data_IF_558261557373
#
_entry.id   IF_558261557373
#
_cell.length_a   1.000
_cell.length_b   1.000
_cell.length_c   1.000
_cell.angle_alpha   90.00
_cell.angle_beta   90.00
_cell.angle_gamma   90.00
#
_symmetry.space_group_name_H-M   'P 1'
#
loop_
_entity.id
_entity.type
_entity.pdbx_description
1 polymer ?
#
# COMPACT_ATOMS: atom_id res chain seq x y z
N UNK A 1 7.87 29.55 -19.60
CA UNK A 1 9.11 30.64 -18.56
C UNK A 1 9.56 29.28 -18.35
N UNK A 2 10.75 29.57 -19.08
CA UNK A 2 12.25 28.75 -18.68
C UNK A 2 12.46 29.24 -17.38
N UNK A 3 12.31 28.34 -16.31
CA UNK A 3 13.11 28.50 -14.42
C UNK A 3 14.72 28.23 -14.50
N UNK A 4 15.67 29.16 -14.88
CA UNK A 4 16.72 29.26 -14.30
C UNK A 4 17.07 28.62 -13.47
N UNK A 5 17.84 27.06 -13.53
CA UNK A 5 18.04 26.96 -12.22
C UNK A 5 19.44 26.57 -12.20
N UNK A 6 19.58 28.40 -11.09
CA UNK A 6 20.75 28.40 -10.49
C UNK A 6 21.26 27.54 -9.02
N UNK A 7 22.28 27.26 -8.94
CA UNK A 7 22.87 26.71 -7.14
C UNK A 7 23.73 27.88 -6.74
N UNK A 8 23.49 28.18 -5.48
CA UNK A 8 24.77 29.06 -4.90
C UNK A 8 25.36 27.83 -4.24
N UNK A 9 26.49 28.04 -3.34
CA UNK A 9 27.59 27.27 -2.60
C UNK A 9 26.82 26.23 -1.64
N UNK A 10 26.21 27.09 -0.81
CA UNK A 10 25.28 25.92 0.35
C UNK A 10 24.18 25.36 -0.54
N UNK A 11 23.71 25.83 -1.26
CA UNK A 11 22.46 25.02 -2.22
C UNK A 11 22.94 23.43 -3.07
N UNK A 12 24.36 23.64 -3.72
CA UNK A 12 25.15 22.72 -4.28
C UNK A 12 25.46 22.03 -3.17
N UNK A 13 26.29 22.26 -2.24
CA UNK A 13 26.64 21.20 -1.53
C UNK A 13 25.89 20.58 -0.10
N UNK A 14 24.48 21.12 -0.41
CA UNK A 14 23.27 20.24 0.07
C UNK A 14 23.10 18.95 -0.52
N UNK A 15 22.60 19.58 -2.12
CA UNK A 15 22.36 18.69 -3.04
C UNK A 15 23.52 17.68 -3.47
N UNK A 16 24.37 17.76 -3.54
CA UNK A 16 25.74 16.92 -3.45
C UNK A 16 25.82 15.63 -2.46
N UNK A 17 26.09 16.21 -1.53
CA UNK A 17 26.47 15.53 -0.21
C UNK A 17 24.92 14.88 0.04
N UNK A 18 23.78 15.06 -0.22
CA UNK A 18 22.24 13.92 -0.19
C UNK A 18 22.65 13.32 -1.38
N UNK A 19 22.85 13.74 -2.34
CA UNK A 19 23.01 12.65 -3.59
C UNK A 19 24.61 11.45 -3.61
N UNK A 20 25.76 11.90 -2.69
CA UNK A 20 26.64 11.41 -2.78
C UNK A 20 25.95 9.94 -1.33
N UNK A 21 25.31 9.74 -0.77
CA UNK A 21 24.64 9.40 0.16
C UNK A 21 23.30 8.14 -0.09
N UNK A 22 22.98 8.51 -1.53
CA UNK A 22 21.44 7.85 -2.02
C UNK A 22 20.52 8.19 -1.53
N UNK A 23 20.83 9.63 -0.95
CA UNK A 23 19.49 10.10 -0.11
C UNK A 23 19.10 10.91 -1.20
N UNK A 24 17.53 10.75 -1.87
CA UNK A 24 16.59 11.65 -2.40
C UNK A 24 15.80 11.95 -1.99
N UNK A 25 15.26 11.71 -0.27
CA UNK A 25 14.34 11.91 0.50
C UNK A 25 14.65 12.47 1.90
N UNK A 26 14.65 13.80 2.34
CA UNK A 26 15.19 14.31 3.48
C UNK A 26 14.81 14.87 4.36
N UNK A 27 15.15 15.13 5.54
CA UNK A 27 14.05 16.41 6.33
C UNK A 27 14.80 17.81 6.48
N UNK A 28 14.06 18.40 6.75
CA UNK A 28 14.55 20.12 7.05
C UNK A 28 15.72 20.15 8.49
N UNK A 29 15.54 18.58 9.13
CA UNK A 29 16.95 18.42 9.79
C UNK A 29 18.25 17.88 9.87
N UNK A 30 17.82 17.18 8.58
CA UNK A 30 18.99 17.00 7.93
C UNK A 30 19.81 18.05 6.89
N UNK A 31 18.95 18.82 6.26
CA UNK A 31 19.55 19.80 5.42
C UNK A 31 19.89 20.52 6.67
N UNK A 32 19.54 21.09 7.61
CA UNK A 32 20.16 22.25 9.11
C UNK A 32 21.55 21.52 9.09
N UNK A 33 21.94 20.02 9.35
CA UNK A 33 22.93 19.18 9.86
C UNK A 33 23.78 19.38 8.57
N UNK A 34 23.66 19.19 7.33
CA UNK A 34 24.72 19.56 6.19
C UNK A 34 25.21 20.63 5.95
N UNK A 35 24.02 21.27 6.01
CA UNK A 35 24.36 22.95 5.64
C UNK A 35 24.71 23.98 6.96
N UNK A 36 25.04 23.46 8.28
CA UNK A 36 25.10 23.83 9.49
C UNK A 36 24.84 25.45 9.72
N UNK A 37 23.42 25.56 9.10
CA UNK A 37 23.09 26.97 9.39
C UNK A 37 21.76 27.30 9.80
N UNK A 38 21.36 28.35 10.82
CA UNK A 38 20.18 28.35 11.39
C UNK A 38 18.47 27.67 10.90
N UNK A 39 17.52 27.64 11.51
CA UNK A 39 16.77 27.13 10.91
C UNK A 39 15.76 27.85 10.03
N UNK A 40 15.61 28.92 10.49
CA UNK A 40 15.08 30.22 9.16
C UNK A 40 15.96 30.16 8.14
N UNK A 41 17.25 30.19 8.49
CA UNK A 41 17.93 30.30 6.63
C UNK A 41 17.64 28.86 5.66
N UNK A 42 17.83 27.84 7.06
CA UNK A 42 17.26 26.31 5.76
C UNK A 42 15.94 26.27 5.27
N UNK A 43 15.42 27.02 5.78
CA UNK A 43 13.84 27.30 5.18
C UNK A 43 13.77 27.75 4.06
N UNK A 44 14.11 29.08 4.48
CA UNK A 44 14.71 29.65 3.34
C UNK A 44 15.37 29.31 1.67
N UNK A 45 16.29 28.36 2.42
CA UNK A 45 17.02 28.30 1.00
C UNK A 45 15.97 26.50 0.70
N UNK A 46 15.37 26.11 1.20
CA UNK A 46 14.64 25.17 0.94
C UNK A 46 12.96 25.69 0.38
N UNK A 47 12.90 26.80 0.98
CA UNK A 47 11.73 27.11 -0.51
C UNK A 47 12.46 27.92 -1.40
N UNK A 48 13.57 28.21 -1.81
CA UNK A 48 13.98 28.95 -2.81
C UNK A 48 14.46 27.92 -3.87
N UNK A 49 14.80 26.33 -3.48
CA UNK A 49 15.28 25.07 -4.08
C UNK A 49 13.79 24.53 -4.68
N UNK A 50 12.56 25.07 -4.15
CA UNK A 50 11.36 24.74 -4.40
C UNK A 50 10.41 25.57 -5.25
N UNK A 51 10.36 26.30 -5.57
CA UNK A 51 10.54 27.50 -5.91
C UNK A 51 11.47 27.77 -7.68
N UNK A 52 12.36 27.19 -7.80
CA UNK A 52 13.20 26.86 -8.72
C UNK A 52 13.35 24.86 -9.25
N UNK A 53 12.26 24.55 -8.70
CA UNK A 53 11.90 23.05 -9.03
C UNK A 53 13.08 22.10 -8.95
N UNK A 54 14.45 22.06 -7.95
CA UNK A 54 15.21 21.65 -7.47
C UNK A 54 14.83 20.37 -6.56
N UNK A 55 13.76 21.05 -5.73
CA UNK A 55 12.87 19.80 -4.63
C UNK A 55 11.53 20.23 -4.66
N UNK A 56 10.84 18.67 -4.10
CA UNK A 56 9.33 18.87 -3.96
C UNK A 56 9.53 18.51 -2.62
N UNK A 57 8.22 19.35 -2.06
CA UNK A 57 7.52 19.64 -0.88
C UNK A 57 6.57 18.03 -0.55
N UNK A 58 7.20 16.94 0.00
CA UNK A 58 6.23 15.70 -0.16
C UNK A 58 5.07 16.05 0.70
N UNK A 59 5.73 16.24 2.53
CA UNK A 59 4.62 16.73 3.80
C UNK A 59 5.64 17.40 4.32
N UNK A 60 5.31 18.43 4.95
CA UNK A 60 5.56 19.36 5.87
C UNK A 60 6.94 18.69 6.92
N UNK A 61 7.77 19.23 6.36
CA UNK A 61 9.88 19.08 6.58
C UNK A 61 9.87 18.35 6.45
N UNK A 62 9.08 17.43 5.03
CA UNK A 62 9.81 16.33 4.47
C UNK A 62 10.46 16.95 2.48
N UNK A 63 11.15 16.37 2.17
CA UNK A 63 11.44 16.97 0.84
C UNK A 63 12.13 15.83 0.00
N UNK A 64 11.75 15.97 -1.57
CA UNK A 64 12.56 15.10 -2.71
C UNK A 64 13.12 15.89 -3.17
N UNK A 65 14.55 15.55 -3.56
CA UNK A 65 15.69 16.20 -4.44
C UNK A 65 14.90 15.72 -6.01
N UNK A 66 14.76 16.41 -6.94
CA UNK A 66 14.42 16.05 -8.09
C UNK A 66 15.78 15.86 -8.81
N UNK A 67 15.97 14.99 -9.31
CA UNK A 67 17.51 14.42 -10.04
C UNK A 67 17.34 15.18 -11.13
N UNK A 68 18.58 15.19 -11.73
CA UNK A 68 19.13 16.15 -13.17
C UNK A 68 18.64 15.50 -14.09
N UNK A 69 18.39 13.92 -14.03
CA UNK A 69 17.83 13.36 -15.10
C UNK A 69 15.88 13.18 -15.15
N UNK A 70 15.56 14.40 -14.70
CA UNK A 70 14.20 14.16 -14.36
C UNK A 70 13.56 15.42 -15.48
N UNK A 71 14.71 16.02 -16.38
CA UNK A 71 15.01 16.81 -17.34
C UNK A 71 14.26 18.19 -16.55
N UNK A 72 13.85 19.09 -17.87
CA UNK A 72 13.13 20.35 -17.25
C UNK A 72 11.71 20.26 -16.49
N UNK A 73 11.28 19.43 -16.84
CA UNK A 73 9.85 18.90 -16.45
C UNK A 73 9.68 18.40 -15.16
N UNK A 74 10.74 17.88 -14.99
CA UNK A 74 10.99 17.50 -13.61
C UNK A 74 10.07 16.06 -13.11
N UNK A 75 9.60 15.24 -14.51
CA UNK A 75 8.81 14.40 -14.67
C UNK A 75 9.49 13.26 -13.60
N UNK A 76 9.85 13.25 -12.50
CA UNK A 76 10.40 12.54 -12.00
C UNK A 76 9.14 11.10 -10.84
N UNK A 77 9.56 9.82 -11.63
CA UNK A 77 8.69 8.55 -10.98
C UNK A 77 9.78 8.23 -9.83
N UNK A 78 9.74 8.61 -9.42
CA UNK A 78 10.08 8.16 -7.44
C UNK A 78 8.87 7.11 -7.25
N UNK A 79 9.77 5.62 -7.01
CA UNK A 79 8.90 4.63 -6.63
C UNK A 79 8.00 5.42 -5.64
N UNK A 80 6.43 5.08 -5.57
CA UNK A 80 5.53 5.85 -4.63
C UNK A 80 5.76 5.16 -3.30
N UNK A 81 6.13 3.57 -3.43
CA UNK A 81 6.35 3.03 -2.01
C UNK A 81 7.47 3.70 -1.39
N UNK A 82 8.42 3.93 -1.91
CA UNK A 82 9.93 4.52 -1.28
C UNK A 82 9.35 6.01 -0.62
N UNK A 83 8.47 6.80 -1.21
CA UNK A 83 7.91 7.98 -1.23
C UNK A 83 6.91 7.60 0.47
N UNK A 84 6.26 7.14 0.24
CA UNK A 84 5.14 6.29 1.53
C UNK A 84 6.21 6.05 2.63
N UNK A 85 6.92 5.24 2.73
CA UNK A 85 7.73 5.18 3.77
C UNK A 85 8.58 6.51 4.47
N UNK A 86 9.22 7.04 3.59
CA UNK A 86 9.27 8.26 4.24
C UNK A 86 8.37 9.29 4.53
N UNK A 87 7.19 9.18 4.14
CA UNK A 87 6.32 10.12 4.19
C UNK A 87 6.28 9.77 6.01
N UNK A 88 5.69 8.49 5.97
CA UNK A 88 5.45 8.24 7.17
C UNK A 88 6.08 7.94 8.03
N UNK A 89 7.70 7.57 8.21
CA UNK A 89 8.59 7.00 9.00
C UNK A 89 8.88 8.29 9.79
N UNK A 90 9.03 8.41 11.29
CA UNK A 90 9.79 7.18 12.15
C UNK A 90 8.29 6.72 12.57
N UNK A 91 6.95 6.81 12.16
CA UNK A 91 5.91 5.95 12.83
C UNK A 91 5.67 4.84 12.25
N UNK A 92 5.43 3.70 12.61
CA UNK A 92 5.10 2.28 12.52
C UNK A 92 4.20 2.49 11.48
N UNK A 93 4.58 1.32 10.33
CA UNK A 93 3.61 1.45 9.21
C UNK A 93 3.58 0.11 8.52
N UNK A 94 2.63 -0.35 7.52
CA UNK A 94 2.97 -1.40 6.46
C UNK A 94 2.32 -0.78 5.03
N UNK A 95 2.42 -0.92 4.04
CA UNK A 95 1.68 -0.83 3.00
C UNK A 95 1.19 -2.54 2.94
N UNK A 96 -0.76 -1.83 2.58
CA UNK A 96 -1.61 -2.83 2.76
C UNK A 96 -2.79 -2.80 1.44
N UNK A 97 -3.76 -3.47 1.55
CA UNK A 97 -4.61 -4.06 0.35
C UNK A 97 -3.92 -3.63 -0.67
N UNK A 98 -4.31 -2.31 -1.92
CA UNK A 98 -4.20 -2.39 -3.22
C UNK A 98 -2.52 -2.26 -3.15
N UNK A 99 -2.21 -1.07 -2.44
CA UNK A 99 -0.63 -1.30 -2.70
C UNK A 99 0.16 -2.89 -2.55
N UNK A 100 -0.44 -3.04 -1.41
CA UNK A 100 0.68 -4.61 -1.20
C UNK A 100 -0.10 -6.00 -1.69
N UNK A 101 -1.21 -6.01 -2.77
CA UNK A 101 -1.37 -6.81 -3.98
C UNK A 101 -0.60 -6.51 -5.06
N UNK A 102 0.02 -4.70 -5.33
CA UNK A 102 0.83 -4.66 -6.44
C UNK A 102 1.93 -4.97 -6.63
N UNK A 103 2.49 -4.66 -4.81
CA UNK A 103 4.08 -5.45 -4.27
C UNK A 103 3.91 -6.95 -4.50
N UNK A 104 3.45 -7.63 -4.12
CA UNK A 104 2.78 -9.30 -4.11
C UNK A 104 2.59 -9.40 -5.72
N UNK A 105 2.42 -8.92 -6.78
CA UNK A 105 1.80 -9.41 -8.28
C UNK A 105 0.67 -9.35 -8.38
N UNK A 106 -0.05 -9.58 -7.68
CA UNK A 106 -1.64 -10.07 -7.43
C UNK A 106 -2.40 -8.55 -8.47
N UNK A 107 -1.88 -8.49 -8.70
CA UNK A 107 -2.55 -7.07 -10.02
C UNK A 107 -1.66 -6.53 -10.85
N UNK A 108 -2.25 -6.86 -12.01
CA UNK A 108 -1.59 -5.59 -12.67
C UNK A 108 -1.83 -4.13 -13.21
N UNK A 109 -2.86 -3.94 -12.82
CA UNK A 109 -3.73 -2.43 -12.41
C UNK A 109 -2.61 -1.51 -11.81
N UNK A 110 -2.40 -0.46 -12.80
CA UNK A 110 -1.76 0.95 -12.32
C UNK A 110 -2.19 1.28 -10.74
N UNK A 111 -2.09 1.47 -9.98
CA UNK A 111 -2.18 2.20 -8.62
C UNK A 111 -1.87 3.59 -9.12
N UNK A 112 -2.85 4.39 -9.13
CA UNK A 112 -3.12 5.88 -8.57
C UNK A 112 -3.24 6.02 -7.03
N UNK A 113 -3.13 5.10 -6.52
CA UNK A 113 -3.56 5.66 -4.67
C UNK A 113 -2.68 4.55 -3.97
N UNK A 114 -1.67 4.63 -3.20
CA UNK A 114 -0.72 3.95 -2.42
C UNK A 114 -1.65 4.46 -0.92
N UNK A 115 -2.27 2.97 -0.30
CA UNK A 115 -2.97 2.69 0.83
C UNK A 115 -1.86 2.37 2.02
N UNK A 116 -1.52 2.93 2.97
CA UNK A 116 -0.80 2.93 4.32
C UNK A 116 -1.67 2.57 5.32
N UNK A 117 -1.53 1.48 5.97
CA UNK A 117 -1.84 1.35 7.34
C UNK A 117 -0.58 1.40 8.66
N UNK A 118 -1.45 2.35 9.46
CA UNK A 118 -0.54 3.47 10.71
C UNK A 118 -1.31 3.20 11.98
N UNK A 119 -0.91 3.17 12.73
CA UNK A 119 -1.33 3.42 14.54
C UNK A 119 -1.80 5.43 14.45
N UNK A 120 -1.35 6.05 13.84
CA UNK A 120 -1.77 7.50 13.75
C UNK A 120 -2.66 7.81 12.55
N UNK A 121 -3.64 8.27 13.00
CA UNK A 121 -4.76 8.72 12.17
C UNK A 121 -4.21 10.11 11.19
N UNK A 122 -4.25 10.15 9.93
CA UNK A 122 -3.04 11.09 9.09
C UNK A 122 -4.61 11.73 7.98
N UNK A 123 -4.60 12.65 7.93
CA UNK A 123 -5.38 12.87 6.65
C UNK A 123 -4.65 12.69 4.91
N UNK A 124 -5.55 12.46 3.95
CA UNK A 124 -4.56 12.33 2.87
C UNK A 124 -3.74 12.63 2.58
N UNK A 125 -2.79 12.67 1.69
CA UNK A 125 -1.95 13.06 0.80
C UNK A 125 -1.42 12.92 -0.94
N UNK A 126 -1.87 14.33 -1.90
CA UNK A 126 -1.88 14.11 -3.04
C UNK A 126 0.16 14.80 -3.19
N UNK A 127 0.84 13.79 -3.89
CA UNK A 127 1.83 13.72 -3.77
C UNK A 127 2.37 13.44 -5.48
N UNK A 128 3.35 14.07 -6.09
CA UNK A 128 3.78 13.33 -7.43
C UNK A 128 2.32 12.62 -8.05
N UNK A 129 1.09 12.85 -8.39
CA UNK A 129 0.32 12.90 -9.26
C UNK A 129 -0.51 11.39 -8.53
N UNK A 130 0.38 11.07 -7.26
CA UNK A 130 -0.38 10.09 -6.54
C UNK A 130 -1.31 10.36 -5.26
N UNK A 131 -2.41 9.51 -5.08
CA UNK A 131 -2.60 9.60 -3.75
C UNK A 131 -2.29 8.54 -2.56
N UNK A 132 -2.05 9.75 -1.43
CA UNK A 132 -1.37 8.95 -0.23
C UNK A 132 -2.40 8.61 0.95
N UNK A 133 -2.86 7.65 1.12
CA UNK A 133 -4.29 7.31 1.70
C UNK A 133 -4.07 6.22 3.30
N UNK A 134 -3.87 6.98 4.48
CA UNK A 134 -3.31 6.61 5.73
C UNK A 134 -4.63 5.65 6.73
N UNK A 135 -4.25 4.69 6.67
CA UNK A 135 -5.82 3.59 7.19
C UNK A 135 -4.78 3.28 8.76
N UNK A 136 -5.97 4.08 9.14
CA UNK A 136 -5.65 3.71 11.04
C UNK A 136 -5.94 2.34 11.38
N UNK A 137 -5.08 1.89 12.02
CA UNK A 137 -5.04 0.34 12.66
C UNK A 137 -4.57 0.37 14.08
N UNK A 138 -5.36 0.14 15.19
CA UNK A 138 -5.08 0.08 16.58
C UNK A 138 -3.08 -0.55 16.39
N UNK A 139 -2.16 -0.42 17.50
CA UNK A 139 -1.13 -1.22 17.53
C UNK A 139 -1.08 -2.67 16.99
N UNK A 140 -1.43 -3.63 18.02
CA UNK A 140 -1.70 -4.85 18.41
C UNK A 140 -2.44 -5.79 17.33
N UNK A 141 -3.00 -4.53 16.24
CA UNK A 141 -3.51 -5.22 14.58
C UNK A 141 -2.12 -5.04 13.69
N UNK A 142 -1.16 -4.61 13.69
CA UNK A 142 -0.11 -4.39 12.98
C UNK A 142 0.80 -5.94 13.33
N UNK A 143 0.56 -6.71 12.19
CA UNK A 143 1.30 -8.40 12.72
C UNK A 143 1.25 -8.78 11.20
N UNK A 144 1.93 -9.79 10.87
CA UNK A 144 2.10 -10.02 9.33
C UNK A 144 2.50 -8.99 8.49
N UNK A 145 3.32 -8.61 8.99
CA UNK A 145 4.42 -7.56 8.01
C UNK A 145 5.66 -7.95 7.96
N UNK A 146 6.09 -7.79 6.78
CA UNK A 146 7.83 -8.27 6.09
C UNK A 146 8.16 -6.83 5.25
N UNK A 147 9.86 -7.27 5.12
CA UNK A 147 10.16 -5.81 4.20
C UNK A 147 10.71 -6.59 3.28
N UNK A 148 10.23 -5.99 2.21
CA UNK A 148 10.02 -6.12 0.86
C UNK A 148 11.04 -5.14 0.17
N UNK A 149 11.87 -5.68 -0.94
CA UNK A 149 12.87 -4.84 -1.75
C UNK A 149 11.72 -4.25 -2.60
N UNK A 150 11.52 -2.87 -3.00
CA UNK A 150 11.30 -2.14 -4.30
C UNK A 150 12.39 -1.55 -5.18
N UNK A 151 13.47 -1.24 -4.81
CA UNK A 151 14.75 -0.83 -5.49
C UNK A 151 15.93 -1.92 -4.42
N UNK A 152 17.02 -1.77 -5.85
CA UNK A 152 18.10 -2.76 -5.26
C UNK A 152 18.61 -1.78 -3.89
N UNK A 153 18.26 -0.96 -3.50
CA UNK A 153 18.93 -0.28 -1.86
C UNK A 153 17.62 0.39 -1.21
N UNK A 154 16.40 0.07 -1.38
CA UNK A 154 15.36 0.19 -0.59
C UNK A 154 14.23 -0.77 -0.44
N UNK A 155 14.35 -0.91 0.78
CA UNK A 155 13.03 -1.71 1.72
C UNK A 155 11.98 -1.10 2.06
N UNK A 156 10.81 -1.58 1.64
CA UNK A 156 9.77 -0.95 2.70
C UNK A 156 8.93 -1.96 3.60
N UNK A 157 7.70 -1.80 4.08
CA UNK A 157 7.42 -2.23 5.36
C UNK A 157 5.92 -2.74 4.32
N UNK A 158 5.74 -4.59 4.02
CA UNK A 158 4.56 -4.91 3.39
C UNK A 158 3.82 -5.57 4.70
N UNK A 159 2.65 -5.54 4.33
CA UNK A 159 1.71 -7.14 4.60
C UNK A 159 2.03 -7.96 4.07
N UNK A 160 2.41 -9.32 4.62
CA UNK A 160 2.81 -10.67 4.18
C UNK A 160 1.58 -11.14 3.00
N UNK A 161 1.85 -11.82 2.08
CA UNK A 161 0.76 -12.16 1.37
C UNK A 161 -0.20 -12.94 2.34
N UNK A 162 -0.65 -13.41 3.21
CA UNK A 162 -1.34 -14.14 3.81
C UNK A 162 -2.34 -12.98 4.67
N UNK A 163 -1.58 -11.80 4.97
CA UNK A 163 -2.07 -10.69 5.90
C UNK A 163 -2.88 -9.69 4.50
N UNK A 164 -2.10 -9.49 3.23
CA UNK A 164 -2.58 -9.04 1.94
C UNK A 164 -3.43 -9.32 1.96
N UNK A 165 -4.36 -10.90 1.64
CA UNK A 165 -5.70 -11.20 1.40
C UNK A 165 -6.52 -11.12 2.58
N UNK A 166 -6.37 -11.69 3.66
CA UNK A 166 -6.69 -11.03 5.21
C UNK A 166 -7.69 -9.35 5.07
N UNK A 167 -6.85 -8.76 4.76
CA UNK A 167 -7.00 -7.32 5.07
C UNK A 167 -8.09 -6.68 3.59
N UNK A 168 -7.84 -7.39 2.34
CA UNK A 168 -8.40 -7.38 1.49
C UNK A 168 -9.69 -7.88 1.56
N UNK A 169 -9.69 -8.83 1.87
CA UNK A 169 -11.23 -9.49 2.52
C UNK A 169 -12.50 -8.52 3.60
N UNK A 170 -11.41 -7.79 4.39
CA UNK A 170 -11.99 -7.14 5.18
C UNK A 170 -12.87 -5.95 4.65
N UNK A 171 -12.02 -5.52 3.50
CA UNK A 171 -12.34 -3.89 3.18
C UNK A 171 -12.32 -4.21 1.46
N UNK A 172 -12.88 -5.17 0.38
CA UNK A 172 -12.61 -4.96 -0.60
C UNK A 172 -12.63 -3.65 -1.41
N UNK A 173 -12.86 -2.74 -0.99
CA UNK A 173 -13.05 -1.56 -1.70
C UNK A 173 -11.97 -0.73 -1.84
N UNK A 174 -11.04 -1.08 -0.80
CA UNK A 174 -9.37 -0.73 -0.63
C UNK A 174 -8.65 -1.60 -1.23
N UNK A 175 -8.86 -2.62 -2.38
CA UNK A 175 -8.24 -3.34 -2.94
C UNK A 175 -8.91 -3.04 -4.53
N UNK A 176 -9.40 -2.74 -4.86
CA UNK A 176 -10.52 -2.60 -6.13
C UNK A 176 -11.15 -3.91 -6.39
N UNK A 177 -12.15 -4.11 -5.34
CA UNK A 177 -13.34 -5.23 -5.11
C UNK A 177 -12.91 -6.29 -5.18
N UNK A 178 -13.73 -7.24 -4.88
CA UNK A 178 -13.76 -8.78 -4.57
C UNK A 178 -12.69 -9.45 -5.66
N UNK A 179 -13.49 -8.74 -6.97
CA UNK A 179 -12.78 -9.45 -8.14
C UNK A 179 -11.18 -9.42 -8.40
N UNK A 180 -11.06 -8.42 -8.23
CA UNK A 180 -9.23 -8.07 -8.11
C UNK A 180 -8.57 -8.97 -7.29
N UNK A 181 -9.01 -8.94 -5.97
CA UNK A 181 -8.49 -9.61 -4.98
C UNK A 181 -9.19 -11.71 -4.95
N UNK A 182 -9.85 -11.70 -5.75
CA UNK A 182 -10.17 -13.33 -5.98
C UNK A 182 -9.01 -13.43 -7.46
N UNK A 183 -8.94 -12.61 -8.38
CA UNK A 183 -7.32 -12.71 -9.24
C UNK A 183 -6.43 -13.04 -8.54
N UNK A 184 -5.99 -11.75 -7.67
CA UNK A 184 -4.55 -12.49 -7.28
C UNK A 184 -4.48 -13.15 -6.39
N UNK A 185 -5.49 -14.08 -5.67
CA UNK A 185 -5.69 -15.15 -4.58
C UNK A 185 -4.98 -16.23 -5.76
N UNK A 186 -6.03 -16.46 -6.82
CA UNK A 186 -5.28 -17.04 -7.92
C UNK A 186 -4.27 -17.49 -8.36
N UNK A 187 -4.09 -16.26 -8.78
CA UNK A 187 -2.38 -15.97 -9.44
C UNK A 187 -1.49 -16.34 -8.61
N UNK A 188 -1.48 -16.30 -7.18
CA UNK A 188 -0.81 -16.73 -6.31
C UNK A 188 -0.72 -17.95 -5.24
N UNK A 189 -2.02 -18.53 -6.24
CA UNK A 189 -2.48 -20.02 -5.14
C UNK A 189 -1.59 -20.96 -4.95
N UNK A 190 -0.21 -20.66 -5.38
CA UNK A 190 0.83 -22.12 -5.07
C UNK A 190 1.27 -21.48 -4.07
N UNK A 191 1.62 -20.42 -3.74
CA UNK A 191 2.76 -20.07 -3.26
C UNK A 191 2.03 -19.20 -1.92
N UNK A 192 0.85 -19.45 -1.59
CA UNK A 192 -0.32 -19.11 -0.26
C UNK A 192 0.23 -20.10 0.77
N UNK A 193 0.70 -20.20 2.11
CA UNK A 193 -0.07 -20.50 3.37
C UNK A 193 -0.77 -20.59 3.36
N UNK A 194 -1.67 -21.77 3.31
CA UNK A 194 -3.18 -21.78 3.83
C UNK A 194 -3.37 -21.87 5.10
N UNK A 195 -2.23 -22.82 5.74
CA UNK A 195 -2.02 -23.47 7.17
C UNK A 195 -1.97 -21.76 7.89
N UNK A 196 -0.77 -20.84 7.73
CA UNK A 196 -0.81 -19.53 8.40
C UNK A 196 -1.86 -18.45 7.91
N UNK A 197 -2.40 -18.42 7.06
CA UNK A 197 -3.86 -17.95 6.11
C UNK A 197 -4.72 -18.17 6.64
N UNK A 198 -4.83 -19.29 7.51
CA UNK A 198 -6.26 -19.99 8.33
C UNK A 198 -5.51 -19.48 10.24
N UNK A 199 -4.35 -19.29 10.78
CA UNK A 199 -4.19 -18.98 11.27
C UNK A 199 -4.56 -17.39 11.80
N UNK A 200 -4.21 -16.53 10.69
CA UNK A 200 -4.24 -14.81 9.86
C UNK A 200 -5.60 -14.69 10.36
N UNK A 201 -6.67 -15.46 9.84
CA UNK A 201 -7.85 -15.58 9.78
C UNK A 201 -8.82 -15.57 11.19
N UNK A 202 -7.84 -16.59 12.21
CA UNK A 202 -8.48 -16.99 13.47
C UNK A 202 -7.75 -15.66 14.03
N UNK A 203 -6.96 -15.02 13.88
CA UNK A 203 -6.55 -13.81 14.99
C UNK A 203 -7.16 -13.02 14.70
N UNK A 204 -7.83 -12.67 13.31
CA UNK A 204 -8.08 -11.43 12.90
C UNK A 204 -9.19 -11.38 13.55
N UNK A 205 -10.06 -12.56 14.14
CA UNK A 205 -11.43 -12.40 14.36
C UNK A 205 -12.61 -12.02 13.71
N UNK A 206 -12.26 -11.38 12.64
CA UNK A 206 -13.28 -11.54 11.53
C UNK A 206 -14.47 -12.71 10.75
N UNK A 207 -15.54 -12.68 11.29
CA UNK A 207 -16.56 -13.84 10.65
C UNK A 207 -16.98 -13.41 9.26
N UNK A 208 -16.72 -12.23 8.88
CA UNK A 208 -17.27 -11.55 7.47
C UNK A 208 -15.69 -12.21 6.75
N UNK A 209 -14.62 -11.87 6.88
CA UNK A 209 -13.58 -12.42 6.07
C UNK A 209 -13.52 -13.82 6.05
N UNK A 210 -13.69 -14.62 6.94
CA UNK A 210 -14.00 -16.18 6.73
C UNK A 210 -15.20 -16.54 6.02
N UNK A 211 -15.91 -15.91 6.02
CA UNK A 211 -17.38 -16.39 5.04
C UNK A 211 -16.48 -16.50 3.66
N UNK A 212 -16.10 -15.16 3.26
CA UNK A 212 -15.58 -14.85 2.08
C UNK A 212 -14.67 -15.55 1.38
N UNK A 213 -13.02 -15.70 2.19
CA UNK A 213 -12.69 -16.60 1.61
C UNK A 213 -12.93 -17.93 1.90
N UNK A 214 -13.72 -18.64 2.67
CA UNK A 214 -14.10 -19.80 2.29
C UNK A 214 -14.62 -19.92 1.29
N UNK A 215 -15.92 -18.93 0.53
CA UNK A 215 -16.27 -19.33 -0.65
C UNK A 215 -15.66 -19.17 -1.69
N UNK A 216 -14.38 -18.11 -1.60
CA UNK A 216 -13.78 -17.88 -2.83
C UNK A 216 -12.54 -19.37 -2.59
N UNK A 217 -11.99 -20.18 -1.83
CA UNK A 217 -11.79 -21.14 -1.80
C UNK A 217 -12.10 -22.29 -2.38
N UNK A 218 -14.10 -22.37 -1.99
CA UNK A 218 -14.55 -23.64 -2.31
C UNK A 218 -14.74 -23.48 -4.24
N UNK A 219 -14.91 -22.40 -4.73
CA UNK A 219 -15.32 -21.78 -5.75
C UNK A 219 -14.19 -21.81 -7.07
N UNK A 220 -12.93 -21.84 -6.57
CA UNK A 220 -11.78 -22.51 -6.94
C UNK A 220 -10.84 -23.44 -6.64
N UNK A 221 -11.42 -24.50 -5.90
CA UNK A 221 -11.42 -25.68 -5.88
C UNK A 221 -9.79 -25.54 -5.04
N UNK A 222 -9.44 -24.74 -4.27
CA UNK A 222 -8.05 -24.32 -3.84
C UNK A 222 -7.60 -23.96 -2.23
N UNK A 223 -6.82 -24.46 -1.68
CA UNK A 223 -6.38 -24.09 0.10
C UNK A 223 -6.78 -25.93 0.39
N UNK A 224 -7.32 -26.66 -0.28
CA UNK A 224 -7.78 -28.31 0.22
C UNK A 224 -8.88 -28.45 1.36
N UNK A 225 -9.71 -29.49 1.21
CA UNK A 225 -10.39 -29.73 2.18
C UNK A 225 -10.19 -29.28 3.92
N UNK A 226 -8.56 -29.58 4.22
CA UNK A 226 -9.04 -29.13 5.83
C UNK A 226 -8.73 -28.08 6.27
N UNK A 227 -8.60 -26.94 5.33
CA UNK A 227 -8.60 -25.71 5.44
C UNK A 227 -9.79 -24.92 5.18
N UNK A 228 -10.69 -25.48 4.13
CA UNK A 228 -12.11 -25.15 4.01
C UNK A 228 -12.96 -25.68 5.31
N UNK A 229 -12.38 -26.91 5.89
CA UNK A 229 -13.74 -27.28 6.67
C UNK A 229 -13.26 -26.67 8.56
N UNK A 230 -11.87 -25.95 8.58
CA UNK A 230 -11.42 -25.04 9.80
C UNK A 230 -12.45 -23.63 9.58
N UNK A 231 -12.48 -23.43 8.19
CA UNK A 231 -12.84 -21.89 7.78
C UNK A 231 -14.88 -21.88 8.13
N UNK A 232 -15.37 -22.86 7.86
CA UNK A 232 -16.56 -23.26 8.08
C UNK A 232 -17.12 -23.10 9.70
N UNK A 233 -16.38 -23.56 10.73
CA UNK A 233 -16.49 -23.05 12.09
C UNK A 233 -16.45 -21.74 12.42
N UNK A 234 -16.23 -20.76 11.46
CA UNK A 234 -16.50 -18.97 11.47
C UNK A 234 -18.03 -18.73 10.80
N UNK A 235 -18.63 -19.86 10.41
CA UNK A 235 -19.77 -19.67 9.73
C UNK A 235 -20.99 -19.58 10.94
N UNK A 236 -21.80 -18.48 10.63
CA UNK A 236 -22.78 -17.76 11.52
C UNK A 236 -24.07 -17.39 10.59
N UNK A 237 -25.47 -17.71 11.23
CA UNK A 237 -26.49 -17.55 10.53
C UNK A 237 -26.48 -16.28 9.91
N UNK A 238 -25.74 -15.09 10.18
CA UNK A 238 -25.60 -13.91 9.50
C UNK A 238 -25.42 -13.97 8.14
N UNK A 239 -26.03 -13.38 7.35
CA UNK A 239 -25.46 -13.29 5.87
C UNK A 239 -24.04 -12.25 5.84
N UNK A 240 -23.50 -12.43 4.63
CA UNK A 240 -22.53 -11.41 4.79
C UNK A 240 -22.66 -10.83 3.25
N UNK A 241 -22.16 -9.57 2.69
CA UNK A 241 -22.24 -9.52 1.03
C UNK A 241 -20.65 -9.81 0.84
N UNK A 242 -20.81 -10.54 -0.34
CA UNK A 242 -19.25 -11.27 -0.87
C UNK A 242 -18.17 -9.65 -1.08
N UNK A 243 -18.90 -8.98 -1.80
CA UNK A 243 -18.16 -7.42 -1.90
C UNK A 243 -18.82 -6.21 -0.85
N UNK A 244 -18.52 -6.17 -0.89
CA UNK A 244 -19.07 -4.87 0.65
C UNK A 244 -18.49 -3.41 -0.29
N UNK A 245 -18.50 -3.65 -1.27
CA UNK A 245 -18.00 -2.01 -2.04
C UNK A 245 -18.76 -1.84 -3.17
N UNK A 246 -19.97 -3.23 -3.03
CA UNK A 246 -21.15 -3.35 -4.23
C UNK A 246 -22.56 -2.98 -3.38
N UNK A 247 -23.30 -2.92 -4.26
CA UNK A 247 -24.67 -2.73 -3.37
C UNK A 247 -25.40 -3.94 -3.38
N UNK A 248 -26.35 -4.07 -2.05
CA UNK A 248 -26.77 -5.19 -1.00
C UNK A 248 -27.89 -5.83 -1.77
N UNK A 249 -27.65 -6.36 -3.00
CA UNK A 249 -28.23 -7.28 -4.23
C UNK A 249 -28.02 -8.70 -4.21
N UNK A 250 -28.72 -9.49 -5.46
CA UNK A 250 -28.07 -10.35 -5.19
C UNK A 250 -28.56 -12.02 -4.79
N UNK A 251 -28.15 -13.30 -4.91
CA UNK A 251 -28.82 -14.40 -4.11
C UNK A 251 -28.12 -14.62 -2.89
N UNK A 252 -28.52 -15.22 -1.99
CA UNK A 252 -28.21 -15.59 -0.87
C UNK A 252 -27.87 -17.20 -0.79
N UNK A 253 -26.68 -17.22 -0.67
CA UNK A 253 -25.70 -18.69 -0.86
C UNK A 253 -25.68 -19.38 0.80
N UNK A 254 -26.31 -20.57 1.10
CA UNK A 254 -26.43 -20.92 2.34
C UNK A 254 -25.48 -21.45 2.80
N UNK A 255 -24.50 -21.65 2.11
CA UNK A 255 -23.23 -22.93 1.88
C UNK A 255 -21.91 -22.13 3.21
N UNK A 256 -21.83 -20.75 2.77
CA UNK A 256 -21.36 -19.82 3.27
C UNK A 256 -22.16 -18.57 4.07
N UNK A 257 -23.26 -18.63 4.28
CA UNK A 257 -24.19 -17.32 4.34
C UNK A 257 -23.30 -15.99 3.67
N UNK A 258 -23.16 -16.04 2.75
CA UNK A 258 -22.47 -14.91 1.30
C UNK A 258 -24.11 -14.56 0.40
N UNK A 259 -24.16 -13.05 0.73
CA UNK A 259 -24.95 -12.59 -0.48
C UNK A 259 -24.30 -12.43 -1.70
N UNK A 260 -24.07 -13.08 -2.83
CA UNK A 260 -23.66 -12.68 -3.80
C UNK A 260 -24.06 -11.68 -4.70
N UNK A 261 -23.84 -10.66 -3.90
CA UNK A 261 -23.86 -9.37 -4.93
C UNK A 261 -22.40 -9.43 -5.88
N UNK A 262 -21.86 -9.91 -6.47
CA UNK A 262 -21.19 -10.08 -7.80
C UNK A 262 -21.08 -11.45 -7.80
N UNK A 263 -20.92 -11.52 -9.93
CA UNK A 263 -21.27 -13.31 -9.97
C UNK A 263 -20.22 -13.87 -10.33
N UNK A 264 -20.23 -15.23 -9.59
CA UNK A 264 -19.56 -16.15 -9.22
C UNK A 264 -19.17 -16.63 -10.40
N UNK A 265 -20.11 -16.72 -11.83
CA UNK A 265 -19.24 -16.82 -12.93
C UNK A 265 -18.59 -16.00 -13.67
N UNK A 266 -18.65 -15.12 -13.41
CA UNK A 266 -17.71 -13.82 -13.54
C UNK A 266 -16.25 -13.61 -12.58
N UNK A 267 -16.38 -14.75 -11.95
CA UNK A 267 -14.77 -14.80 -11.12
C UNK A 267 -14.46 -16.06 -11.79
N UNK A 268 -15.06 -16.98 -11.93
CA UNK A 268 -14.71 -18.51 -12.65
C UNK A 268 -14.05 -17.41 -14.11
N UNK A 269 -14.66 -17.07 -14.84
CA UNK A 269 -14.49 -16.47 -15.92
C UNK A 269 -12.49 -15.74 -16.25
N UNK A 270 -12.89 -14.95 -15.09
CA UNK A 270 -11.50 -14.09 -14.77
C UNK A 270 -10.17 -14.86 -14.04
N UNK A 271 -10.05 -16.03 -14.13
CA UNK A 271 -9.43 -17.12 -13.73
C UNK A 271 -9.03 -17.63 -15.21
N UNK A 272 -9.66 -17.86 -15.84
CA UNK A 272 -9.60 -18.57 -17.08
C UNK A 272 -8.59 -17.99 -18.55
N UNK A 273 -8.32 -16.81 -18.43
CA UNK A 273 -7.46 -15.90 -18.77
C UNK A 273 -6.00 -15.56 -18.73
#
# INVERSE_FOLDING_TARGET
MIVKRTLGEISSKLLTTLSSKERVIFTISDARKITKTSHTTTRRLISRLIDKNWLIRLVPGKYLIVPLSAGEKAEHSENWYVVAKHIIEPNLYYLSHYSALDIHEMTTQPLMTVYITTPKRRKEAKVLGANFRFLYANPPKLWGIEDVWVKPTEKVKVSDLERTIVDCLDNPKLCGGISELAKGLWVKRSEIDYSKLEKYIGRFGSKAVAKRLGFLLELYGIGGEPTVKKLRKFVTASFVLLDSSLPATGKYKSSWRIRENFDPEELKEIIKT
#
